data_IF_767526801520
#
_entry.id   IF_767526801520
#
_cell.length_a   1.000
_cell.length_b   1.000
_cell.length_c   1.000
_cell.angle_alpha   90.00
_cell.angle_beta   90.00
_cell.angle_gamma   90.00
#
_symmetry.space_group_name_H-M   'P 1'
#
loop_
_entity.id
_entity.type
_entity.pdbx_description
1 polymer ?
#
# COMPACT_ATOMS: atom_id res chain seq x y z
N UNK A 1 -8.37 -11.49 22.55
CA UNK A 1 -6.95 -10.75 22.12
C UNK A 1 -6.43 -10.61 21.08
N UNK A 2 -7.16 -9.83 20.28
CA UNK A 2 -6.29 -8.34 19.74
C UNK A 2 -5.18 -8.72 19.18
N UNK A 3 -4.81 -8.83 17.21
CA UNK A 3 -3.91 -8.60 16.56
C UNK A 3 -4.53 -8.88 15.51
N UNK A 4 -4.74 -8.34 14.41
CA UNK A 4 -4.44 -7.01 13.95
C UNK A 4 -5.47 -6.50 12.54
N UNK A 5 -5.77 -5.54 12.87
CA UNK A 5 -7.33 -4.82 12.12
C UNK A 5 -6.78 -4.45 10.71
N UNK A 6 -5.12 -3.91 10.20
CA UNK A 6 -4.88 -3.70 8.81
C UNK A 6 -5.40 -4.46 8.06
N UNK A 7 -5.52 -5.80 7.67
CA UNK A 7 -5.77 -6.79 6.52
C UNK A 7 -7.73 -6.59 6.62
N UNK A 8 -8.58 -5.91 7.46
CA UNK A 8 -10.19 -6.47 7.05
C UNK A 8 -10.45 -5.22 6.67
N UNK A 9 -9.82 -4.17 5.86
CA UNK A 9 -10.44 -2.70 5.51
C UNK A 9 -10.25 -2.82 4.09
N UNK A 10 -9.60 -3.47 3.43
CA UNK A 10 -9.77 -3.70 1.91
C UNK A 10 -10.34 -5.07 1.57
N UNK A 11 -11.40 -5.54 2.46
CA UNK A 11 -11.71 -7.08 2.09
C UNK A 11 -13.30 -7.04 3.11
N UNK A 12 -14.83 -6.11 2.31
CA UNK A 12 -15.83 -6.41 2.59
C UNK A 12 -16.45 -8.09 2.16
N UNK A 13 -17.21 -8.81 2.77
CA UNK A 13 -17.28 -9.73 3.13
C UNK A 13 -17.56 -10.99 1.65
N UNK A 14 -17.31 -10.59 0.20
CA UNK A 14 -17.82 -11.23 -0.31
C UNK A 14 -16.30 -12.01 -1.63
N UNK A 15 -15.30 -11.27 -1.62
CA UNK A 15 -14.71 -12.04 -2.83
C UNK A 15 -13.86 -13.20 -2.58
N UNK A 16 -14.02 -13.98 -2.14
CA UNK A 16 -12.90 -15.70 -2.12
C UNK A 16 -14.14 -16.69 -2.08
N UNK A 17 -15.37 -16.79 -2.10
CA UNK A 17 -15.89 -18.06 -2.67
C UNK A 17 -15.92 -18.03 -4.45
N UNK A 18 -15.26 -16.95 -4.74
CA UNK A 18 -15.19 -16.95 -6.55
C UNK A 18 -13.79 -17.44 -6.68
N UNK A 19 -12.75 -17.78 -6.14
CA UNK A 19 -11.89 -18.11 -6.50
C UNK A 19 -11.82 -19.63 -7.23
N UNK A 20 -12.31 -19.51 -8.10
CA UNK A 20 -13.20 -20.53 -8.91
C UNK A 20 -13.01 -19.78 -10.46
N UNK A 21 -11.83 -20.33 -10.98
CA UNK A 21 -11.00 -20.41 -12.20
C UNK A 21 -11.86 -19.59 -13.81
N UNK A 22 -10.73 -18.46 -13.68
CA UNK A 22 -10.84 -17.89 -14.79
C UNK A 22 -11.05 -16.58 -14.21
N UNK A 23 -9.52 -15.97 -13.71
CA UNK A 23 -9.28 -14.31 -13.94
C UNK A 23 -7.88 -14.17 -13.92
N UNK A 24 -7.47 -14.70 -14.95
CA UNK A 24 -5.70 -14.01 -15.46
C UNK A 24 -5.87 -12.60 -15.88
N UNK A 25 -6.72 -11.52 -16.10
CA UNK A 25 -7.19 -10.42 -16.16
C UNK A 25 -7.72 -9.68 -15.15
N UNK A 26 -7.69 -8.51 -14.50
CA UNK A 26 -8.48 -7.39 -14.09
C UNK A 26 -8.06 -7.54 -12.59
N UNK A 27 -6.93 -7.21 -11.41
CA UNK A 27 -6.63 -7.30 -10.51
C UNK A 27 -6.27 -5.48 -10.27
N UNK A 28 -5.74 -5.02 -11.26
CA UNK A 28 -5.17 -3.44 -11.38
C UNK A 28 -5.79 -2.76 -11.17
N UNK A 29 -7.38 -2.80 -11.68
CA UNK A 29 -8.05 -1.24 -11.78
C UNK A 29 -8.40 -0.50 -10.62
N UNK A 30 -8.44 -1.37 -8.98
CA UNK A 30 -8.71 -0.86 -7.71
C UNK A 30 -7.64 0.41 -7.46
N UNK A 31 -6.41 0.19 -7.94
CA UNK A 31 -5.11 1.23 -7.44
C UNK A 31 -5.16 2.32 -8.41
N UNK A 32 -5.78 2.11 -9.73
CA UNK A 32 -5.78 3.60 -10.94
C UNK A 32 -6.89 4.64 -10.34
N UNK A 33 -7.80 4.43 -9.50
CA UNK A 33 -8.39 5.48 -9.10
C UNK A 33 -8.29 5.87 -7.61
N UNK A 34 -7.02 4.92 -6.91
CA UNK A 34 -7.01 5.27 -5.36
C UNK A 34 -6.15 7.12 -5.46
N UNK A 35 -6.46 7.69 -4.87
CA UNK A 35 -5.72 9.20 -4.21
C UNK A 35 -5.12 9.64 -3.09
N UNK A 36 -5.76 8.45 -2.09
CA UNK A 36 -5.02 8.45 -0.92
C UNK A 36 -5.06 7.19 -0.25
N UNK A 37 -3.62 6.75 0.06
CA UNK A 37 -3.53 5.41 0.70
C UNK A 37 -3.08 5.54 2.06
N UNK A 38 -3.52 4.83 2.81
CA UNK A 38 -3.30 5.42 4.50
C UNK A 38 -2.92 3.65 4.92
N UNK A 39 -1.81 3.84 5.54
CA UNK A 39 -1.17 2.65 6.47
C UNK A 39 -0.43 2.99 7.81
N UNK A 40 -0.47 3.91 8.35
CA UNK A 40 0.01 4.39 9.34
C UNK A 40 -0.22 3.66 10.41
N UNK A 41 0.93 3.34 11.57
CA UNK A 41 0.75 2.80 12.46
C UNK A 41 0.84 1.21 12.62
N UNK A 42 1.37 0.87 11.16
CA UNK A 42 1.49 -0.75 10.93
C UNK A 42 2.58 -1.07 11.01
N UNK A 43 2.40 -1.97 12.37
CA UNK A 43 3.51 -2.44 13.16
C UNK A 43 4.38 -3.52 12.09
N UNK A 44 3.85 -4.45 11.69
CA UNK A 44 3.89 -5.41 10.58
C UNK A 44 3.99 -5.47 9.63
N UNK A 45 3.92 -4.20 8.49
CA UNK A 45 4.38 -3.56 7.44
C UNK A 45 5.67 -3.60 6.77
N UNK A 46 6.32 -4.83 6.66
CA UNK A 46 7.77 -5.01 6.48
C UNK A 46 7.98 -4.07 4.66
N UNK A 47 7.29 -4.57 3.99
CA UNK A 47 7.39 -4.05 2.45
C UNK A 47 6.12 -3.76 2.27
N UNK A 48 5.82 -2.90 1.10
CA UNK A 48 4.33 -2.35 0.23
C UNK A 48 4.30 -3.39 -1.10
N UNK A 49 2.86 -3.22 -1.11
CA UNK A 49 3.29 -4.32 -2.56
C UNK A 49 3.40 -3.35 -4.06
N UNK A 50 3.38 -3.65 -5.13
CA UNK A 50 3.51 -2.46 -6.21
C UNK A 50 2.53 -1.89 -6.46
N UNK A 51 3.00 -0.30 -6.28
CA UNK A 51 2.49 0.82 -6.16
C UNK A 51 1.88 1.49 -8.28
N UNK A 52 2.90 0.36 -8.87
CA UNK A 52 3.18 0.66 -10.36
C UNK A 52 1.41 1.52 -11.02
N UNK A 53 0.62 0.70 -10.93
CA UNK A 53 -0.94 0.79 -11.13
C UNK A 53 -1.75 1.89 -10.21
N UNK A 54 -0.59 2.74 -9.46
CA UNK A 54 -1.58 3.96 -8.45
C UNK A 54 -1.46 5.42 -8.95
N UNK A 55 -1.54 5.20 -10.62
CA UNK A 55 -1.10 6.42 -11.17
C UNK A 55 -1.65 7.75 -10.86
N UNK A 56 -2.76 7.86 -9.62
CA UNK A 56 -3.46 8.93 -9.64
C UNK A 56 -3.87 9.16 -7.96
N UNK A 57 -2.31 8.45 -7.07
CA UNK A 57 -2.19 8.55 -5.89
C UNK A 57 -1.16 9.47 -5.52
N UNK A 58 -2.25 10.74 -4.72
CA UNK A 58 -1.69 11.73 -4.28
C UNK A 58 -0.92 11.99 -2.66
N UNK A 59 -1.39 11.13 -2.41
CA UNK A 59 -0.64 11.57 -0.56
C UNK A 59 -0.50 9.35 -0.14
N UNK A 60 0.37 9.56 0.31
CA UNK A 60 0.63 8.60 0.90
C UNK A 60 1.42 8.60 2.44
N UNK A 61 0.20 7.76 3.20
CA UNK A 61 1.02 8.21 4.64
C UNK A 61 1.19 6.80 5.34
N UNK A 62 2.27 6.25 5.73
CA UNK A 62 3.20 5.42 6.23
C UNK A 62 3.81 5.70 8.28
N UNK A 63 2.86 6.93 8.15
CA UNK A 63 3.35 7.19 9.87
C UNK A 63 3.58 6.11 10.63
N UNK A 64 4.78 6.20 11.53
CA UNK A 64 4.74 5.01 12.52
C UNK A 64 4.96 3.42 11.82
N UNK A 65 5.08 3.23 10.82
CA UNK A 65 5.33 1.94 10.12
C UNK A 65 7.00 1.44 10.58
N UNK A 66 6.82 0.68 12.06
CA UNK A 66 7.96 0.60 12.89
C UNK A 66 8.70 -0.61 11.68
N UNK A 67 8.20 -1.49 11.58
CA UNK A 67 8.82 -2.51 10.59
C UNK A 67 9.19 -2.41 9.31
N UNK A 68 8.85 -1.55 8.64
CA UNK A 68 9.01 -1.06 6.74
C UNK A 68 10.18 -0.87 6.95
N UNK A 69 11.08 -1.73 6.00
CA UNK A 69 12.23 -1.67 5.66
C UNK A 69 12.34 -1.14 4.65
N UNK A 70 11.70 -1.24 3.30
CA UNK A 70 11.90 -0.95 1.43
C UNK A 70 10.49 -0.14 1.05
N UNK A 71 10.76 0.73 0.84
CA UNK A 71 9.56 1.04 -0.12
C UNK A 71 9.91 0.85 -1.32
N UNK A 72 8.87 0.62 -2.35
CA UNK A 72 8.56 -0.04 -3.99
C UNK A 72 9.56 1.04 -4.78
N UNK A 73 10.11 0.24 -5.72
CA UNK A 73 10.60 1.44 -6.89
C UNK A 73 9.75 1.85 -7.29
N UNK A 74 8.45 0.89 -7.92
CA UNK A 74 7.19 1.96 -8.34
C UNK A 74 6.49 2.90 -7.68
N UNK A 75 7.47 3.60 -6.86
CA UNK A 75 7.25 4.88 -6.11
C UNK A 75 7.66 5.99 -6.91
N UNK A 76 8.44 5.76 -7.23
CA UNK A 76 9.11 6.75 -8.45
C UNK A 76 8.29 6.92 -10.27
N UNK A 77 7.02 5.96 -10.19
CA UNK A 77 6.41 5.76 -10.94
C UNK A 77 4.89 6.80 -10.77
N UNK A 78 4.88 7.40 -9.53
CA UNK A 78 3.58 7.93 -8.76
C UNK A 78 3.70 9.67 -9.03
N UNK A 79 3.12 10.07 -10.41
CA UNK A 79 3.97 11.29 -11.07
C UNK A 79 2.77 11.98 -10.46
N UNK A 80 1.92 12.15 -9.49
CA UNK A 80 0.61 12.93 -8.75
C UNK A 80 0.81 12.63 -7.48
N UNK A 81 2.20 12.01 -6.75
CA UNK A 81 2.19 11.83 -5.27
C UNK A 81 3.24 13.18 -4.78
N UNK A 82 2.09 14.03 -3.99
CA UNK A 82 2.34 15.46 -3.28
C UNK A 82 2.89 14.75 -2.15
N UNK A 83 1.99 14.20 -1.50
CA UNK A 83 2.56 14.16 0.23
C UNK A 83 2.84 12.51 0.24
N UNK A 84 4.69 12.26 0.80
CA UNK A 84 4.88 11.27 1.39
C UNK A 84 5.44 11.48 2.97
N UNK A 85 4.49 10.71 3.31
CA UNK A 85 4.72 10.52 5.52
C UNK A 85 5.52 9.44 5.46
N UNK A 86 6.41 9.24 6.39
CA UNK A 86 7.66 8.14 6.71
C UNK A 86 7.92 8.40 7.52
N UNK A 87 7.62 9.57 8.63
CA UNK A 87 7.91 9.89 9.97
C UNK A 87 7.94 8.54 10.95
N UNK A 88 8.80 8.50 12.10
CA UNK A 88 8.73 7.42 12.96
C UNK A 88 8.49 5.83 11.86
N UNK A 89 9.29 5.62 10.75
CA UNK A 89 9.34 4.38 10.20
C UNK A 89 10.44 4.14 10.61
N UNK A 90 11.07 3.76 12.01
CA UNK A 90 12.64 3.16 12.49
C UNK A 90 13.73 2.55 11.25
N UNK A 91 12.69 1.69 10.66
CA UNK A 91 13.58 -0.22 9.89
C UNK A 91 13.65 0.89 8.48
N UNK A 92 13.00 2.22 8.22
CA UNK A 92 13.32 1.88 6.96
C UNK A 92 14.35 2.17 6.55
N UNK A 93 15.12 1.75 5.76
CA UNK A 93 16.52 2.34 4.80
C UNK A 93 16.64 2.67 3.55
N UNK A 94 15.42 2.31 2.71
CA UNK A 94 15.61 2.98 1.65
C UNK A 94 14.31 3.70 1.17
N UNK A 95 14.44 5.06 0.81
CA UNK A 95 13.63 5.33 -0.05
C UNK A 95 14.13 5.90 -1.01
N UNK A 96 13.38 5.72 -2.17
CA UNK A 96 13.54 5.68 -3.63
C UNK A 96 13.80 7.66 -4.24
N UNK A 97 14.85 8.14 -4.83
CA UNK A 97 14.70 8.95 -4.94
C UNK A 97 13.69 9.09 -5.58
N UNK A 98 12.86 10.07 -5.77
CA UNK A 98 11.69 10.79 -6.31
C UNK A 98 11.98 11.98 -7.17
#
# INVERSE_FOLDING_TARGET
>A
FLQDSAQKIWLNSTWRLANSRSYGKELSQPLANLKKMKLSRSSWLKKLPDLSNATNLERLDLYECIALVELPSSISNLRKLDSLETNHCRSLKVIPTL
#
